data_IF_795805968786
#
_entry.id   IF_795805968786
#
_cell.length_a   1.000
_cell.length_b   1.000
_cell.length_c   1.000
_cell.angle_alpha   90.00
_cell.angle_beta   90.00
_cell.angle_gamma   90.00
#
_symmetry.space_group_name_H-M   'P 1'
#
loop_
_entity.id
_entity.type
_entity.pdbx_description
1 polymer ?
#
# COMPACT_ATOMS: atom_id res chain seq x y z
N UNK A 1 2.37 -16.79 -1.03
CA UNK A 1 1.90 -15.34 -1.10
C UNK A 1 2.32 -14.17 -0.25
N UNK A 2 2.61 -12.63 -1.26
CA UNK A 2 3.23 -11.67 -0.07
C UNK A 2 1.78 -10.50 -0.52
N UNK A 3 0.41 -10.94 -0.30
CA UNK A 3 -0.57 -9.80 -0.59
C UNK A 3 -0.91 -9.51 -1.76
N UNK A 4 -0.07 -8.83 -2.39
CA UNK A 4 0.04 -8.17 -3.37
C UNK A 4 -0.44 -9.08 -4.47
N UNK A 5 -1.28 -8.01 -5.56
CA UNK A 5 -2.08 -8.14 -6.67
C UNK A 5 -1.62 -7.66 -7.96
N UNK A 6 -1.98 -7.89 -9.19
CA UNK A 6 -2.20 -6.89 -10.22
C UNK A 6 -2.87 -7.64 -11.09
N UNK A 7 -4.39 -6.69 -11.55
CA UNK A 7 -5.17 -7.02 -12.40
C UNK A 7 -4.58 -7.53 -13.89
N UNK A 8 -5.02 -8.78 -14.80
CA UNK A 8 -5.32 -8.58 -15.96
C UNK A 8 -4.95 -7.44 -16.74
N UNK A 9 -6.08 -6.84 -16.72
CA UNK A 9 -6.24 -5.48 -17.33
C UNK A 9 -5.35 -4.28 -17.21
N UNK A 10 -4.65 -4.21 -16.08
CA UNK A 10 -3.56 -3.09 -15.89
C UNK A 10 -1.95 -3.85 -16.56
N UNK A 11 -2.00 -5.54 -16.64
CA UNK A 11 -0.81 -5.69 -16.85
C UNK A 11 -0.73 -5.42 -18.67
N UNK A 12 -2.10 -5.33 -18.90
CA UNK A 12 -2.15 -5.27 -20.46
C UNK A 12 -2.02 -3.48 -20.48
N UNK A 13 -2.03 -2.95 -19.88
CA UNK A 13 -2.35 -1.71 -20.26
C UNK A 13 -0.44 -1.14 -20.38
N UNK A 14 -0.64 -0.11 -22.06
CA UNK A 14 0.65 0.53 -22.76
C UNK A 14 1.54 1.23 -21.18
N UNK A 15 0.69 1.94 -20.64
CA UNK A 15 1.35 2.91 -19.54
C UNK A 15 1.90 1.91 -18.54
N UNK A 16 1.51 0.76 -18.05
CA UNK A 16 1.66 -0.02 -17.37
C UNK A 16 3.22 -0.38 -17.74
N UNK A 17 3.11 -1.21 -18.70
CA UNK A 17 4.14 -2.20 -19.52
C UNK A 17 5.16 -1.16 -19.64
N UNK A 18 5.13 0.74 -20.25
CA UNK A 18 5.94 1.38 -20.15
C UNK A 18 6.91 1.31 -18.83
N UNK A 19 6.07 1.27 -17.33
CA UNK A 19 6.34 1.65 -15.98
C UNK A 19 7.26 -0.05 -15.82
N UNK A 20 6.78 -0.92 -16.16
CA UNK A 20 7.44 -2.14 -15.86
C UNK A 20 8.71 -1.98 -16.66
N UNK A 21 8.80 -1.57 -17.79
CA UNK A 21 9.95 -1.28 -18.68
C UNK A 21 11.24 -0.40 -18.21
N UNK A 22 10.89 0.75 -17.49
CA UNK A 22 11.12 1.73 -17.10
C UNK A 22 12.22 1.50 -15.89
N UNK A 23 11.68 0.19 -15.20
CA UNK A 23 11.94 0.02 -13.62
C UNK A 23 13.03 -1.25 -14.32
N UNK A 24 13.02 -2.00 -15.33
CA UNK A 24 13.90 -2.93 -15.90
C UNK A 24 12.79 -4.28 -14.82
N UNK A 25 11.73 -4.41 -14.86
CA UNK A 25 11.03 -5.08 -14.38
C UNK A 25 10.28 -6.12 -15.64
N UNK A 26 10.55 -7.63 -15.49
CA UNK A 26 9.41 -8.42 -16.25
C UNK A 26 8.34 -8.61 -16.65
N UNK A 27 7.38 -8.53 -17.06
CA UNK A 27 6.44 -8.81 -17.23
C UNK A 27 5.52 -10.19 -17.25
N UNK A 28 7.19 -10.97 -17.70
CA UNK A 28 6.76 -12.67 -17.61
C UNK A 28 6.85 -13.37 -16.63
N UNK A 29 7.86 -12.35 -15.22
CA UNK A 29 7.83 -12.87 -14.39
C UNK A 29 7.66 -11.91 -12.83
N UNK A 30 6.28 -11.74 -12.66
CA UNK A 30 5.75 -11.11 -11.87
C UNK A 30 5.97 -11.31 -10.48
N UNK A 31 6.70 -12.71 -10.19
CA UNK A 31 6.71 -13.04 -8.56
C UNK A 31 7.76 -12.30 -8.30
N UNK A 32 8.72 -12.33 -9.61
CA UNK A 32 10.37 -11.12 -8.51
C UNK A 32 9.79 -9.63 -8.74
N UNK A 33 9.52 -9.54 -9.80
CA UNK A 33 9.09 -8.24 -9.59
C UNK A 33 9.40 -7.48 -8.38
N UNK A 34 8.52 -7.46 -7.34
CA UNK A 34 8.76 -7.26 -6.00
C UNK A 34 9.59 -6.82 -5.46
N UNK A 35 10.85 -8.56 -5.45
CA UNK A 35 12.54 -8.23 -5.27
C UNK A 35 13.00 -7.60 -6.06
N UNK A 36 12.83 -7.05 -7.67
CA UNK A 36 13.96 -6.60 -8.06
C UNK A 36 13.58 -5.00 -7.97
N UNK A 37 12.43 -5.02 -7.72
CA UNK A 37 12.13 -3.34 -7.34
C UNK A 37 12.39 -3.16 -6.39
N UNK A 38 12.42 -3.76 -4.99
CA UNK A 38 13.05 -3.85 -3.71
C UNK A 38 14.76 -3.50 -3.79
N UNK A 39 15.32 -4.69 -4.40
CA UNK A 39 16.75 -4.14 -4.71
C UNK A 39 17.27 -2.66 -5.35
N UNK A 40 16.08 -2.71 -6.24
CA UNK A 40 16.56 -1.17 -6.97
C UNK A 40 16.42 -0.01 -5.88
N UNK A 41 15.52 -0.28 -5.19
CA UNK A 41 15.39 1.09 -4.29
C UNK A 41 16.54 1.24 -3.00
N UNK A 42 16.54 0.01 -2.77
CA UNK A 42 17.55 -0.04 -1.62
C UNK A 42 18.89 0.36 -2.40
N UNK A 43 19.03 0.22 -3.42
CA UNK A 43 20.43 0.70 -4.37
C UNK A 43 20.30 1.94 -4.01
N UNK A 44 19.10 2.46 -4.70
CA UNK A 44 19.42 4.36 -4.80
C UNK A 44 19.04 4.59 -3.71
N UNK A 45 18.68 4.56 -2.24
CA UNK A 45 18.65 4.78 -0.93
C UNK A 45 19.69 4.92 -0.62
N UNK A 46 20.43 3.99 -0.50
CA UNK A 46 22.14 3.88 0.32
C UNK A 46 23.19 4.51 -0.64
N UNK A 47 22.64 4.90 -2.16
CA UNK A 47 23.56 5.77 -2.94
C UNK A 47 22.92 7.12 -3.09
N UNK A 48 21.87 7.57 -2.20
CA UNK A 48 21.25 8.80 -1.94
C UNK A 48 22.43 9.85 -0.75
N UNK A 49 22.86 10.99 -0.83
CA UNK A 49 23.51 11.67 0.21
C UNK A 49 22.47 12.71 0.66
N UNK A 50 21.72 12.51 0.25
CA UNK A 50 20.30 14.23 1.11
C UNK A 50 19.09 12.45 1.52
N UNK A 51 18.74 11.56 1.14
CA UNK A 51 17.66 10.62 1.80
C UNK A 51 18.07 9.96 2.84
N UNK A 52 17.91 10.18 3.82
CA UNK A 52 18.55 8.53 4.48
C UNK A 52 17.17 7.64 4.75
N UNK A 53 15.74 8.19 5.02
CA UNK A 53 14.83 7.02 4.74
C UNK A 53 13.41 7.03 3.84
N UNK A 54 12.76 6.36 3.44
CA UNK A 54 11.76 6.26 2.88
C UNK A 54 10.61 5.48 3.59
N UNK A 55 9.00 6.10 3.21
CA UNK A 55 8.01 5.46 3.69
C UNK A 55 7.81 3.93 2.61
N UNK A 56 7.75 3.06 2.91
CA UNK A 56 6.98 2.24 1.37
C UNK A 56 5.54 2.34 1.65
N UNK A 57 4.61 2.66 0.90
CA UNK A 57 3.60 2.90 0.79
C UNK A 57 2.62 1.93 0.31
N UNK A 58 1.95 1.22 1.04
CA UNK A 58 1.13 -0.05 0.79
C UNK A 58 -0.39 0.43 -0.21
N UNK A 59 -1.03 -0.32 -0.85
CA UNK A 59 -2.28 0.24 -1.57
C UNK A 59 -2.86 -1.02 -0.90
N UNK A 60 -4.32 -0.39 -0.84
CA UNK A 60 -5.54 -1.81 -0.36
C UNK A 60 -6.61 -1.41 -1.88
N UNK A 61 -7.24 -2.41 -1.65
CA UNK A 61 -8.21 -2.59 -2.78
C UNK A 61 -9.41 -1.84 -2.59
N UNK A 62 -10.47 -2.10 -3.38
CA UNK A 62 -11.99 -1.93 -3.17
C UNK A 62 -12.61 -2.82 -2.83
N UNK A 63 -13.45 -2.45 -1.69
CA UNK A 63 -14.08 -3.47 -1.06
C UNK A 63 -15.87 -3.06 -1.02
N UNK A 64 -16.55 -4.36 -1.32
CA UNK A 64 -17.61 -4.06 -1.25
C UNK A 64 -19.04 -3.73 0.00
N UNK A 65 -20.36 -3.53 -0.13
CA UNK A 65 -21.05 -3.32 0.75
C UNK A 65 -20.77 -4.13 2.28
N UNK A 66 -20.55 -5.21 2.08
CA UNK A 66 -20.11 -6.00 3.48
C UNK A 66 -18.84 -5.99 3.43
N UNK A 67 -18.02 -5.41 3.06
CA UNK A 67 -16.48 -5.16 3.77
C UNK A 67 -15.83 -6.05 3.14
N UNK A 68 -15.85 -6.94 2.19
CA UNK A 68 -14.74 -7.92 1.05
C UNK A 68 -14.18 -7.31 0.61
N UNK A 69 -13.03 -7.99 -0.15
CA UNK A 69 -12.50 -7.52 -0.60
C UNK A 69 -13.17 -7.96 -2.20
N UNK A 70 -13.30 -6.82 -3.60
CA UNK A 70 -14.00 -6.82 -4.53
C UNK A 70 -12.61 -6.57 -5.46
N UNK A 71 -12.59 -8.12 -5.71
CA UNK A 71 -10.89 -8.33 -6.94
C UNK A 71 -11.09 -7.89 -8.35
N UNK A 72 -12.75 -7.66 -8.55
CA UNK A 72 -13.07 -7.30 -9.87
C UNK A 72 -13.12 -5.93 -10.41
N UNK A 73 -13.07 -5.30 -9.00
CA UNK A 73 -12.31 -3.96 -9.30
C UNK A 73 -11.03 -3.21 -8.56
N UNK A 74 -10.56 -4.35 -7.91
CA UNK A 74 -9.05 -4.40 -7.39
C UNK A 74 -8.32 -3.95 -8.53
N UNK A 75 -7.71 -3.23 -8.84
CA UNK A 75 -6.38 -3.59 -10.26
C UNK A 75 -5.04 -3.89 -9.69
N UNK A 76 -4.76 -2.93 -8.75
CA UNK A 76 -3.57 -3.24 -8.00
C UNK A 76 -3.48 -2.95 -6.59
N UNK A 77 -2.53 -4.13 -5.76
CA UNK A 77 -2.54 -4.22 -4.28
C UNK A 77 -1.69 -4.56 -3.88
N UNK A 78 -0.96 -3.74 -3.07
CA UNK A 78 0.24 -4.11 -1.96
C UNK A 78 -0.29 -4.59 -0.62
N UNK A 79 0.02 -5.53 -0.62
CA UNK A 79 -0.49 -5.86 1.04
C UNK A 79 -0.09 -5.41 2.02
N UNK A 80 -0.27 -4.92 3.50
CA UNK A 80 -0.13 -4.43 4.50
C UNK A 80 1.01 -5.29 4.88
N UNK A 81 1.31 -6.30 5.14
CA UNK A 81 1.82 -7.59 5.90
C UNK A 81 3.54 -7.33 4.83
N UNK A 82 3.19 -7.24 3.45
CA UNK A 82 4.60 -7.20 2.87
C UNK A 82 4.98 -5.52 2.77
N UNK A 83 4.65 -4.40 3.17
CA UNK A 83 5.03 -3.21 3.75
C UNK A 83 5.58 -3.32 4.78
N UNK A 84 4.80 -3.92 5.82
CA UNK A 84 5.39 -4.10 7.16
C UNK A 84 6.97 -5.05 7.21
N UNK A 85 6.44 -6.45 7.00
CA UNK A 85 7.67 -7.03 6.76
C UNK A 85 9.14 -6.55 5.79
N UNK A 86 8.79 -6.15 4.69
CA UNK A 86 9.72 -5.06 4.25
C UNK A 86 10.27 -3.63 4.89
N UNK A 87 9.73 -3.22 5.76
CA UNK A 87 10.28 -2.10 6.40
C UNK A 87 11.28 -2.83 7.94
N UNK A 88 10.76 -3.94 8.51
CA UNK A 88 11.12 -4.65 9.50
C UNK A 88 12.28 -5.06 8.97
N UNK A 89 12.24 -5.83 7.47
CA UNK A 89 13.87 -6.27 7.44
C UNK A 89 14.96 -5.23 7.19
N UNK A 90 14.74 -3.96 7.00
CA UNK A 90 15.61 -2.83 6.60
C UNK A 90 15.22 -1.15 7.05
N UNK A 91 15.31 -1.36 8.46
CA UNK A 91 14.82 -0.77 9.65
C UNK A 91 15.61 0.70 9.44
N UNK A 92 16.65 0.88 8.80
CA UNK A 92 17.58 1.66 8.32
C UNK A 92 17.23 2.87 7.18
N UNK A 93 16.60 1.93 6.67
CA UNK A 93 16.17 2.76 4.69
C UNK A 93 14.77 3.29 4.99
N UNK A 94 13.57 2.05 5.94
CA UNK A 94 12.29 1.90 5.06
C UNK A 94 11.85 2.27 6.97
N UNK A 95 10.56 2.90 6.76
CA UNK A 95 9.12 3.03 7.33
C UNK A 95 7.92 2.57 7.02
N UNK A 96 7.09 1.82 7.66
CA UNK A 96 5.82 1.38 7.24
C UNK A 96 4.85 2.20 6.54
N UNK A 97 4.50 2.28 5.81
CA UNK A 97 2.89 3.38 5.48
C UNK A 97 1.86 2.28 4.91
N UNK A 98 1.18 1.32 5.52
CA UNK A 98 0.49 0.34 5.24
C UNK A 98 -0.76 1.23 4.28
N UNK A 99 -1.65 0.74 3.72
CA UNK A 99 -3.07 1.43 2.89
C UNK A 99 -4.05 0.57 3.90
N UNK A 100 -5.20 1.11 4.02
CA UNK A 100 -6.36 0.41 5.05
C UNK A 100 -7.74 1.24 4.19
N UNK A 101 -8.33 0.79 3.31
CA UNK A 101 -9.64 1.26 2.81
C UNK A 101 -10.53 1.12 3.70
N UNK A 102 -11.31 2.29 4.79
CA UNK A 102 -12.09 1.89 5.46
C UNK A 102 -13.40 1.51 5.31
N UNK A 103 -13.89 0.78 4.16
CA UNK A 103 -14.81 -0.12 3.53
C UNK A 103 -14.47 -1.39 4.07
N UNK A 104 -13.73 -1.82 4.63
CA UNK A 104 -12.79 -3.06 5.02
C UNK A 104 -14.33 -3.39 6.17
N UNK A 105 -14.64 -4.48 6.45
CA UNK A 105 -15.22 -5.23 7.62
C UNK A 105 -14.25 -4.63 8.56
N UNK A 106 -12.94 -5.78 8.64
CA UNK A 106 -12.14 -5.19 9.59
C UNK A 106 -11.03 -3.98 9.82
N UNK A 107 -11.57 -2.83 9.31
CA UNK A 107 -10.72 -1.59 8.96
C UNK A 107 -10.30 -1.52 10.21
N UNK A 108 -11.06 -1.16 11.71
CA UNK A 108 -10.24 -0.78 12.86
C UNK A 108 -9.40 -1.92 12.91
N UNK A 109 -9.71 -2.94 13.60
CA UNK A 109 -8.49 -3.80 13.71
C UNK A 109 -7.55 -4.05 13.11
N UNK A 110 -7.28 -3.96 11.76
CA UNK A 110 -6.06 -3.65 10.86
C UNK A 110 -5.27 -2.50 11.46
N UNK A 111 -5.94 -1.14 11.55
CA UNK A 111 -5.48 -0.37 11.90
C UNK A 111 -4.45 -0.54 13.18
N UNK A 112 -4.94 -0.98 14.46
CA UNK A 112 -4.53 -1.36 15.89
C UNK A 112 -3.42 -2.70 15.16
N UNK A 113 -3.68 -3.44 14.95
CA UNK A 113 -3.01 -4.39 14.06
C UNK A 113 -1.49 -3.91 13.18
N UNK A 114 -1.65 -2.63 12.58
CA UNK A 114 -0.52 -2.09 11.77
C UNK A 114 -0.02 -1.16 12.73
N UNK A 115 -0.59 -0.23 13.14
CA UNK A 115 0.25 0.22 14.22
C UNK A 115 1.22 -0.56 15.40
N UNK A 116 0.48 -1.59 16.30
CA UNK A 116 1.14 -2.62 16.62
C UNK A 116 2.33 -2.98 16.03
N UNK A 117 2.53 -3.27 14.56
CA UNK A 117 3.82 -3.96 14.11
C UNK A 117 4.73 -2.44 13.93
N UNK A 118 4.53 -1.38 14.01
CA UNK A 118 5.37 -0.47 13.61
C UNK A 118 5.18 0.68 12.44
N UNK A 119 3.61 0.57 12.15
CA UNK A 119 3.46 1.69 10.88
C UNK A 119 3.45 2.97 11.53
N UNK A 120 4.32 3.60 10.82
CA UNK A 120 4.16 5.26 11.51
C UNK A 120 3.15 6.54 10.28
N UNK A 121 2.34 5.82 9.25
CA UNK A 121 1.28 6.58 8.51
C UNK A 121 -0.13 5.32 7.91
N UNK A 122 -0.90 5.90 7.52
CA UNK A 122 -1.72 5.22 7.05
C UNK A 122 -2.22 5.59 5.56
N UNK A 123 -2.09 4.91 4.98
CA UNK A 123 -2.25 6.13 3.47
C UNK A 123 -3.96 5.30 2.57
N UNK A 124 -4.45 6.36 2.16
CA UNK A 124 -5.27 5.90 1.00
C UNK A 124 -5.17 6.66 -0.37
N UNK A 125 -5.71 5.98 -1.15
CA UNK A 125 -6.18 6.63 -2.51
C UNK A 125 -7.65 6.36 -2.57
N UNK A 126 -8.19 7.53 -2.18
CA UNK A 126 -10.00 7.65 -2.16
C UNK A 126 -10.87 7.20 -3.89
N UNK A 127 -10.29 7.40 -4.68
CA UNK A 127 -10.49 7.41 -6.17
C UNK A 127 -10.30 5.81 -6.52
N UNK A 128 -9.37 5.46 -6.32
CA UNK A 128 -8.80 4.44 -6.73
C UNK A 128 -9.23 3.15 -5.86
N UNK A 129 -9.75 3.53 -4.60
CA UNK A 129 -10.28 2.36 -3.47
C UNK A 129 -12.00 2.30 -3.48
N UNK A 130 -12.10 3.48 -4.43
CA UNK A 130 -13.99 3.10 -4.52
C UNK A 130 -15.28 3.93 -2.96
N UNK A 131 -14.16 4.57 -2.05
CA UNK A 131 -14.82 5.59 -1.37
C UNK A 131 -15.05 6.94 -1.13
N UNK A 132 -16.31 7.63 -0.78
CA UNK A 132 -16.40 8.70 -0.10
C UNK A 132 -15.51 8.76 1.27
N UNK A 133 -14.37 9.79 1.56
CA UNK A 133 -13.31 10.02 3.04
C UNK A 133 -14.43 11.07 3.86
N UNK A 134 -15.16 11.82 3.48
CA UNK A 134 -16.21 12.26 4.12
C UNK A 134 -17.37 11.45 4.61
N UNK A 135 -17.70 10.56 4.28
CA UNK A 135 -18.52 10.13 5.26
C UNK A 135 -18.74 9.34 6.16
N UNK A 136 -20.08 10.02 7.05
CA UNK A 136 -19.59 10.40 8.37
C UNK A 136 -19.41 8.77 9.25
N UNK A 137 -20.10 7.57 8.19
CA UNK A 137 -19.84 5.86 8.78
C UNK A 137 -18.68 5.65 9.34
N UNK A 138 -17.68 6.65 8.55
CA UNK A 138 -16.05 6.17 8.50
C UNK A 138 -15.44 7.07 9.67
N UNK A 139 -16.30 7.48 10.97
CA UNK A 139 -15.94 8.26 12.34
C UNK A 139 -15.12 7.34 12.89
N UNK A 140 -15.98 6.13 13.40
CA UNK A 140 -15.07 5.49 14.14
C UNK A 140 -13.60 5.10 13.45
N UNK A 141 -13.20 4.78 12.03
CA UNK A 141 -11.84 4.74 11.56
C UNK A 141 -10.62 6.00 11.65
N UNK A 142 -11.74 6.82 11.69
CA UNK A 142 -10.62 8.04 12.17
C UNK A 142 -10.54 8.24 13.40
N UNK A 143 -11.21 7.96 14.44
CA UNK A 143 -11.30 7.84 15.87
C UNK A 143 -9.63 6.48 16.06
N UNK A 144 -9.76 5.57 15.67
CA UNK A 144 -9.25 4.60 15.75
C UNK A 144 -7.67 5.27 15.39
N UNK A 145 -7.38 5.63 14.17
CA UNK A 145 -6.23 6.77 13.64
C UNK A 145 -5.63 7.61 14.51
N UNK A 146 -6.52 8.23 15.53
CA UNK A 146 -6.01 9.49 16.51
C UNK A 146 -5.67 8.56 17.83
N UNK A 147 -6.42 8.02 17.98
CA UNK A 147 -6.09 7.22 19.41
C UNK A 147 -4.88 6.61 18.91
N UNK A 148 -4.52 5.67 18.01
CA UNK A 148 -3.30 5.17 17.78
C UNK A 148 -1.98 6.20 17.20
N UNK A 149 -2.26 7.67 17.17
CA UNK A 149 -1.59 8.62 16.94
C UNK A 149 -1.17 8.45 15.56
N UNK A 150 -1.74 8.33 14.52
CA UNK A 150 -0.98 7.46 13.18
C UNK A 150 -2.01 8.57 12.07
N UNK A 151 -0.89 9.36 11.26
CA UNK A 151 -1.36 10.27 10.48
C UNK A 151 -2.29 9.29 9.20
N UNK A 152 -2.97 10.36 9.07
CA UNK A 152 -3.37 9.86 7.73
C UNK A 152 -3.53 10.44 6.39
N UNK A 153 -2.34 10.00 5.22
CA UNK A 153 -2.31 10.06 4.10
C UNK A 153 -2.49 10.26 3.16
N UNK A 154 -3.90 11.51 2.90
CA UNK A 154 -4.88 10.66 1.77
C UNK A 154 -4.18 11.26 0.08
N UNK A 155 -4.41 11.00 -1.05
CA UNK A 155 -4.12 10.95 -2.31
C UNK A 155 -5.29 11.94 -2.65
N UNK A 156 -4.87 13.01 -3.03
CA UNK A 156 -6.35 13.96 -3.87
C UNK A 156 -5.87 14.61 -5.66
N UNK A 157 -6.65 13.73 -6.39
CA UNK A 157 -6.53 14.39 -7.73
C UNK A 157 -7.32 13.35 -8.54
#
# INVERSE_FOLDING_TARGET
DNGCYISPKMLKSPLFRFLLWKHELSPAHPRDANRTYLEHLVRELRASKHVQKAVLLGMDGVYDQTGLLNRQHTEFLIGNDYVLKTARAYPELFLAGPSINPQREDAIDEVHRCADAGAVLIKVLPNAQHFNPADPKYKPFYRALAERKLPFLSHVG
#
